data_IF_970599804317
#
_entry.id   IF_970599804317
#
_cell.length_a   1.000
_cell.length_b   1.000
_cell.length_c   1.000
_cell.angle_alpha   90.00
_cell.angle_beta   90.00
_cell.angle_gamma   90.00
#
_symmetry.space_group_name_H-M   'P 1'
#
loop_
_entity.id
_entity.type
_entity.pdbx_description
1 polymer ?
#
# COMPACT_ATOMS: atom_id res chain seq x y z
N UNK A 1 25.21 -4.65 -58.13
CA UNK A 1 26.14 -6.01 -58.10
C UNK A 1 26.15 -6.05 -56.34
N UNK A 2 25.47 -6.72 -55.68
CA UNK A 2 24.73 -7.72 -55.67
C UNK A 2 22.75 -8.12 -55.34
N UNK A 3 22.37 -8.15 -56.11
CA UNK A 3 20.68 -8.39 -55.76
C UNK A 3 20.88 -9.53 -54.66
N UNK A 4 19.66 -9.35 -53.30
CA UNK A 4 19.22 -10.24 -52.79
C UNK A 4 17.78 -9.63 -52.61
N UNK A 5 16.72 -9.79 -53.76
CA UNK A 5 15.16 -10.04 -53.53
C UNK A 5 14.59 -11.59 -53.80
N UNK A 6 14.43 -12.12 -52.93
CA UNK A 6 13.99 -13.43 -53.03
C UNK A 6 14.27 -14.59 -52.05
N UNK A 7 13.65 -13.77 -50.36
CA UNK A 7 13.23 -15.08 -49.38
C UNK A 7 12.58 -14.01 -48.60
N UNK A 8 11.05 -14.20 -48.46
CA UNK A 8 10.24 -14.04 -47.11
C UNK A 8 10.93 -14.51 -45.75
N UNK A 9 11.49 -13.64 -45.64
CA UNK A 9 11.66 -13.86 -43.88
C UNK A 9 10.35 -13.20 -43.11
N UNK A 10 9.39 -13.64 -42.93
CA UNK A 10 8.21 -13.67 -42.13
C UNK A 10 8.74 -13.57 -41.18
N UNK A 11 9.50 -12.19 -40.04
CA UNK A 11 9.61 -12.45 -38.97
C UNK A 11 9.04 -13.02 -38.31
N UNK A 12 9.18 -13.90 -36.98
CA UNK A 12 8.33 -14.47 -36.20
C UNK A 12 7.41 -13.75 -35.21
N UNK A 13 6.01 -14.10 -35.35
CA UNK A 13 4.67 -13.65 -34.57
C UNK A 13 5.40 -13.60 -33.22
N UNK A 14 5.28 -12.70 -32.79
CA UNK A 14 5.74 -12.27 -31.28
C UNK A 14 4.19 -12.83 -30.29
N UNK A 15 4.36 -14.00 -30.07
CA UNK A 15 3.30 -14.21 -29.08
C UNK A 15 3.66 -13.70 -27.74
N UNK A 16 2.87 -13.30 -26.87
CA UNK A 16 3.00 -12.78 -25.09
C UNK A 16 1.57 -13.05 -24.85
N UNK A 17 2.05 -13.64 -24.16
CA UNK A 17 1.01 -14.66 -22.79
C UNK A 17 0.71 -12.84 -21.57
N UNK A 18 -0.26 -12.89 -21.38
CA UNK A 18 -0.91 -11.71 -20.46
C UNK A 18 -1.14 -12.54 -19.04
N UNK A 19 -1.36 -11.27 -17.74
CA UNK A 19 -1.81 -12.34 -16.70
C UNK A 19 -2.76 -12.82 -16.34
N UNK A 20 -4.15 -13.17 -17.51
CA UNK A 20 -4.60 -13.95 -17.07
C UNK A 20 -4.34 -15.19 -17.68
N UNK A 21 -3.16 -15.28 -19.27
CA UNK A 21 -3.31 -16.38 -19.82
C UNK A 21 -3.18 -16.23 -20.95
N UNK A 22 -4.18 -15.52 -21.80
CA UNK A 22 -4.34 -14.90 -23.11
C UNK A 22 -3.52 -15.10 -24.15
N UNK A 23 -3.29 -15.55 -24.96
CA UNK A 23 -1.94 -15.21 -25.72
C UNK A 23 -2.50 -13.99 -26.62
N UNK A 24 -1.48 -12.84 -26.97
CA UNK A 24 -1.45 -11.91 -28.39
C UNK A 24 -0.68 -12.19 -28.76
N UNK A 25 -0.98 -11.89 -30.23
CA UNK A 25 -0.10 -12.15 -30.85
C UNK A 25 0.09 -10.40 -32.13
N UNK A 26 1.36 -10.29 -32.36
CA UNK A 26 1.95 -8.87 -32.92
C UNK A 26 2.72 -9.56 -33.40
N UNK A 27 2.72 -8.93 -35.01
CA UNK A 27 3.27 -9.06 -36.41
C UNK A 27 4.79 -8.46 -36.51
N UNK A 28 4.90 -7.33 -35.16
CA UNK A 28 6.31 -6.68 -35.56
C UNK A 28 6.49 -5.94 -33.58
N UNK A 29 7.41 -6.34 -33.18
CA UNK A 29 7.09 -4.80 -31.85
C UNK A 29 6.57 -3.77 -32.14
N UNK A 30 6.18 -3.27 -30.88
CA UNK A 30 5.04 -2.22 -30.82
C UNK A 30 5.40 -0.89 -31.51
N UNK A 31 5.26 -0.02 -31.88
CA UNK A 31 5.81 1.51 -32.07
C UNK A 31 4.45 2.33 -31.97
N UNK A 32 3.68 1.58 -31.90
CA UNK A 32 2.38 2.37 -31.14
C UNK A 32 1.74 1.87 -29.80
N UNK A 33 1.99 2.63 -29.02
CA UNK A 33 1.58 2.32 -27.41
C UNK A 33 0.94 3.06 -26.52
N UNK A 34 -0.42 2.55 -26.63
CA UNK A 34 -1.33 2.95 -25.39
C UNK A 34 -1.35 2.87 -23.67
N UNK A 35 -1.30 3.17 -23.09
CA UNK A 35 -1.61 3.35 -21.16
C UNK A 35 -2.45 4.21 -20.55
N UNK A 36 -3.75 3.38 -20.46
CA UNK A 36 -4.20 4.11 -19.61
C UNK A 36 -4.20 3.76 -17.63
N UNK A 37 -3.07 3.65 -17.64
CA UNK A 37 -2.47 3.44 -16.06
C UNK A 37 -1.36 4.27 -15.65
N UNK A 38 -1.35 5.22 -15.00
CA UNK A 38 0.12 5.72 -14.91
C UNK A 38 1.27 5.24 -14.48
N UNK A 39 1.29 3.97 -13.47
CA UNK A 39 1.75 2.84 -13.56
C UNK A 39 2.57 2.32 -14.59
N UNK A 40 2.06 1.65 -15.14
CA UNK A 40 2.56 1.67 -16.38
C UNK A 40 3.28 1.90 -17.45
N UNK A 41 2.62 3.56 -17.55
CA UNK A 41 3.33 4.42 -18.60
C UNK A 41 4.88 5.00 -17.67
N UNK A 42 4.93 5.23 -16.25
CA UNK A 42 6.12 4.87 -15.58
C UNK A 42 7.13 3.59 -15.94
N UNK A 43 6.62 2.63 -15.78
CA UNK A 43 7.41 1.13 -16.04
C UNK A 43 8.02 1.07 -17.85
N UNK A 44 6.74 1.78 -18.63
CA UNK A 44 7.37 1.49 -19.95
C UNK A 44 8.39 2.87 -20.04
N UNK A 45 8.40 3.82 -19.66
CA UNK A 45 9.57 4.81 -19.50
C UNK A 45 11.09 4.68 -19.24
N UNK A 46 10.93 3.65 -18.24
CA UNK A 46 12.14 3.05 -17.36
C UNK A 46 12.96 1.92 -18.52
N UNK A 47 12.13 1.15 -19.32
CA UNK A 47 12.64 0.88 -20.17
C UNK A 47 12.80 1.24 -21.35
N UNK A 48 13.04 2.52 -21.60
CA UNK A 48 13.11 3.35 -22.87
C UNK A 48 12.09 2.88 -24.11
N UNK A 49 10.96 2.71 -23.66
CA UNK A 49 9.91 2.57 -24.57
C UNK A 49 9.10 4.00 -24.28
N UNK A 50 9.50 5.31 -24.09
CA UNK A 50 8.78 6.65 -23.83
C UNK A 50 8.35 7.06 -25.31
N UNK A 51 9.11 7.06 -26.20
CA UNK A 51 8.86 7.33 -27.97
C UNK A 51 7.85 6.29 -28.41
N UNK A 52 7.45 4.90 -28.21
CA UNK A 52 6.32 4.59 -28.32
C UNK A 52 4.80 4.73 -27.92
N UNK A 53 5.13 5.36 -26.51
CA UNK A 53 4.17 6.04 -26.03
C UNK A 53 2.99 6.70 -26.89
N UNK A 54 2.03 6.82 -27.10
CA UNK A 54 1.75 7.60 -27.70
C UNK A 54 0.24 8.30 -27.07
N UNK A 55 -0.66 7.59 -26.10
CA UNK A 55 -1.75 7.98 -25.48
C UNK A 55 -1.36 7.67 -23.71
N UNK A 56 -1.97 8.67 -23.29
CA UNK A 56 -1.09 7.98 -21.71
C UNK A 56 -2.71 8.93 -20.73
N UNK A 57 -2.96 8.59 -19.33
CA UNK A 57 -4.05 8.82 -18.85
C UNK A 57 -3.71 10.25 -18.51
N UNK A 58 -5.47 10.85 -18.15
CA UNK A 58 -5.04 12.39 -17.85
C UNK A 58 -4.15 12.82 -16.53
N UNK A 59 -3.85 11.40 -15.54
CA UNK A 59 -3.16 11.64 -14.05
C UNK A 59 -1.81 11.55 -14.75
N UNK A 60 -1.40 11.41 -15.65
CA UNK A 60 0.57 11.03 -15.86
C UNK A 60 0.78 11.98 -16.45
N UNK A 61 1.84 13.11 -15.35
CA UNK A 61 2.84 13.90 -15.23
C UNK A 61 4.36 13.71 -15.87
N UNK A 62 4.89 12.29 -15.51
CA UNK A 62 6.24 12.33 -15.46
C UNK A 62 6.38 11.30 -16.63
N UNK A 63 7.63 11.32 -17.27
CA UNK A 63 8.80 12.35 -17.35
C UNK A 63 7.96 13.96 -18.01
N UNK A 64 8.60 14.69 -17.52
CA UNK A 64 8.10 16.00 -18.18
C UNK A 64 7.92 16.52 -19.49
N UNK A 65 8.02 15.33 -20.26
CA UNK A 65 7.83 15.42 -21.91
C UNK A 65 6.47 14.52 -21.81
N UNK A 66 6.25 13.48 -20.56
CA UNK A 66 4.65 13.18 -20.97
C UNK A 66 3.45 14.07 -21.25
N UNK A 67 3.67 15.66 -20.60
CA UNK A 67 2.42 16.44 -21.15
C UNK A 67 2.63 16.79 -22.69
N UNK A 68 3.47 16.22 -23.42
CA UNK A 68 3.05 16.56 -24.96
C UNK A 68 2.03 15.02 -25.19
N UNK A 69 1.84 14.23 -24.67
CA UNK A 69 0.95 12.73 -25.60
C UNK A 69 -0.57 13.42 -25.22
N UNK A 70 -0.84 12.25 -26.10
CA UNK A 70 -2.58 12.43 -26.06
C UNK A 70 -3.06 11.52 -24.74
N UNK A 71 -3.89 12.47 -24.45
CA UNK A 71 -4.75 12.36 -23.15
C UNK A 71 -5.80 11.79 -23.43
N UNK A 72 -6.20 10.45 -23.07
CA UNK A 72 -6.92 9.33 -23.73
C UNK A 72 -8.06 8.91 -22.02
N UNK A 73 -8.37 10.48 -21.32
CA UNK A 73 -9.20 9.97 -20.25
C UNK A 73 -8.61 9.55 -19.20
N UNK A 74 -9.52 9.38 -17.74
CA UNK A 74 -9.34 9.00 -16.39
C UNK A 74 -8.71 7.32 -16.39
N UNK A 75 -7.96 7.20 -15.11
CA UNK A 75 -8.10 5.52 -15.30
C UNK A 75 -9.15 4.41 -14.83
N UNK A 76 -10.09 5.36 -14.31
CA UNK A 76 -11.53 4.56 -14.38
C UNK A 76 -12.65 4.28 -14.85
N UNK A 77 -12.41 5.44 -15.93
CA UNK A 77 -13.02 6.18 -17.32
C UNK A 77 -12.25 6.70 -18.16
N UNK A 78 -11.56 5.46 -19.17
CA UNK A 78 -10.26 6.13 -20.00
C UNK A 78 -11.80 6.14 -21.90
N UNK A 79 -11.23 7.67 -22.21
CA UNK A 79 -12.29 7.51 -23.52
C UNK A 79 -11.96 6.71 -24.57
N UNK A 80 -12.99 5.40 -24.78
CA UNK A 80 -12.37 4.30 -25.82
C UNK A 80 -12.29 4.65 -27.10
N UNK A 81 -13.07 5.46 -27.84
CA UNK A 81 -13.91 5.83 -28.79
C UNK A 81 -12.06 6.96 -29.04
N UNK A 82 -11.18 7.66 -28.20
CA UNK A 82 -10.27 8.35 -28.46
C UNK A 82 -9.01 7.17 -28.18
N UNK A 83 -8.94 6.29 -28.03
CA UNK A 83 -8.08 5.32 -27.73
C UNK A 83 -7.95 4.29 -29.13
N UNK A 84 -9.29 4.10 -29.78
CA UNK A 84 -9.36 3.63 -30.96
C UNK A 84 -8.65 4.73 -32.17
N UNK A 85 -9.23 5.81 -31.99
CA UNK A 85 -8.58 6.97 -32.64
C UNK A 85 -7.50 7.19 -32.95
N UNK A 86 -6.38 6.63 -31.79
CA UNK A 86 -5.02 6.46 -31.66
C UNK A 86 -4.32 5.16 -32.46
N UNK A 87 -4.91 4.42 -33.46
CA UNK A 87 -4.80 3.35 -33.72
C UNK A 87 -3.32 2.20 -32.89
N UNK A 88 -3.37 2.46 -31.66
CA UNK A 88 -2.33 1.79 -31.24
C UNK A 88 -1.89 -0.12 -31.53
N UNK A 89 -0.46 -0.07 -31.83
CA UNK A 89 -0.83 -1.38 -32.02
C UNK A 89 -0.87 -2.37 -30.72
N UNK A 90 -0.73 -2.11 -29.43
CA UNK A 90 -0.95 -2.50 -28.31
C UNK A 90 -1.45 -2.01 -27.08
N UNK A 91 -2.32 -2.31 -26.58
CA UNK A 91 -3.21 -1.49 -25.18
C UNK A 91 -2.35 -2.06 -23.99
N UNK A 92 -1.96 -1.43 -22.76
CA UNK A 92 -1.15 -2.20 -21.92
C UNK A 92 -2.26 -1.68 -20.85
N UNK A 93 -3.27 -2.62 -20.43
CA UNK A 93 -4.14 -2.41 -19.33
C UNK A 93 -3.75 -2.90 -17.89
N UNK A 94 -3.84 -2.43 -17.19
CA UNK A 94 -4.39 -2.52 -15.93
C UNK A 94 -5.61 -3.09 -14.79
N UNK A 95 -5.96 -4.58 -14.17
CA UNK A 95 -7.27 -4.48 -14.06
C UNK A 95 -7.28 -5.57 -13.44
N UNK A 96 -8.90 -6.24 -13.17
CA UNK A 96 -9.50 -7.46 -13.36
C UNK A 96 -10.62 -8.39 -14.96
N UNK A 97 -10.64 -9.43 -15.11
CA UNK A 97 -10.92 -9.55 -16.18
C UNK A 97 -12.49 -9.27 -16.94
N UNK A 98 -13.26 -8.59 -15.75
CA UNK A 98 -14.35 -8.41 -15.52
C UNK A 98 -14.95 -6.67 -15.84
N UNK A 99 -13.23 -5.96 -16.47
CA UNK A 99 -13.55 -4.44 -16.60
C UNK A 99 -14.38 -4.56 -17.46
N UNK A 100 -15.50 -3.63 -17.81
CA UNK A 100 -16.38 -3.44 -18.83
C UNK A 100 -15.56 -2.53 -19.94
N UNK A 101 -14.56 -2.09 -19.70
CA UNK A 101 -13.47 -1.34 -20.72
C UNK A 101 -13.10 -1.57 -21.57
N UNK A 102 -12.27 -2.95 -21.09
CA UNK A 102 -11.36 -3.97 -21.84
C UNK A 102 -12.18 -5.08 -22.75
N UNK A 103 -13.66 -5.48 -22.24
CA UNK A 103 -13.90 -5.86 -22.60
C UNK A 103 -14.69 -4.83 -24.30
N UNK A 104 -14.89 -3.77 -24.22
CA UNK A 104 -15.14 -2.80 -25.45
C UNK A 104 -13.97 -2.82 -26.13
N UNK A 105 -12.71 -2.76 -25.68
CA UNK A 105 -11.44 -2.21 -26.34
C UNK A 105 -11.05 -3.58 -27.09
N UNK A 106 -11.42 -4.84 -26.64
CA UNK A 106 -11.44 -6.13 -27.39
C UNK A 106 -12.19 -6.42 -28.65
N UNK A 107 -13.85 -6.18 -28.01
CA UNK A 107 -14.86 -6.56 -29.07
C UNK A 107 -14.66 -5.33 -30.26
N UNK A 108 -13.58 -4.56 -29.93
CA UNK A 108 -13.45 -3.43 -31.28
C UNK A 108 -12.03 -3.55 -31.71
N UNK A 109 -11.65 -5.00 -31.70
CA UNK A 109 -9.88 -5.34 -32.55
C UNK A 109 -8.99 -4.74 -31.93
N UNK A 110 -9.02 -4.27 -30.81
CA UNK A 110 -7.76 -3.95 -29.96
C UNK A 110 -6.75 -4.87 -29.42
N UNK A 111 -5.42 -4.65 -29.87
CA UNK A 111 -4.72 -6.02 -28.90
C UNK A 111 -4.12 -4.98 -27.79
N UNK A 112 -5.36 -6.01 -26.53
CA UNK A 112 -5.14 -5.55 -25.26
C UNK A 112 -3.93 -6.29 -24.49
N UNK A 113 -2.92 -6.04 -24.05
CA UNK A 113 -1.91 -6.65 -22.86
C UNK A 113 -2.44 -6.15 -21.90
N UNK A 114 -2.74 -7.35 -21.16
CA UNK A 114 -3.09 -7.02 -19.31
C UNK A 114 -2.51 -7.53 -18.24
N UNK A 115 -2.27 -6.86 -17.65
CA UNK A 115 -1.23 -6.63 -16.18
C UNK A 115 -2.08 -6.92 -14.94
N UNK A 116 -2.16 -8.49 -14.45
CA UNK A 116 -2.73 -8.57 -13.85
C UNK A 116 -2.66 -8.39 -12.02
N UNK A 117 -2.67 -8.65 -10.89
CA UNK A 117 -2.17 -8.02 -10.04
C UNK A 117 -1.88 -9.06 -9.08
N UNK A 118 -1.25 -9.78 -9.94
CA UNK A 118 -0.94 -11.62 -9.39
C UNK A 118 0.46 -12.12 -9.96
N UNK A 119 1.49 -12.39 -8.90
CA UNK A 119 2.81 -13.16 -9.48
C UNK A 119 3.83 -12.73 -9.73
N UNK A 120 4.93 -12.29 -9.08
CA UNK A 120 6.16 -11.88 -9.59
C UNK A 120 6.96 -12.77 -10.18
N UNK A 121 6.48 -14.04 -10.63
CA UNK A 121 6.97 -15.10 -11.80
C UNK A 121 6.88 -14.50 -13.52
N UNK A 122 6.08 -13.94 -13.75
CA UNK A 122 5.42 -13.69 -15.32
C UNK A 122 5.58 -12.68 -15.69
N UNK A 123 5.64 -11.45 -14.98
CA UNK A 123 6.19 -9.97 -15.66
C UNK A 123 7.50 -10.41 -16.38
N UNK A 124 8.42 -11.01 -16.12
CA UNK A 124 10.12 -10.92 -16.63
C UNK A 124 9.60 -11.35 -18.02
N UNK A 125 8.59 -12.67 -17.66
CA UNK A 125 9.00 -13.51 -19.51
C UNK A 125 8.49 -12.13 -20.77
N UNK A 126 7.25 -11.47 -20.38
CA UNK A 126 7.08 -11.25 -21.19
C UNK A 126 7.66 -9.81 -21.23
N UNK A 127 8.76 -8.91 -20.52
CA UNK A 127 9.46 -7.48 -20.99
C UNK A 127 10.68 -8.12 -21.59
N UNK A 128 10.82 -9.56 -21.11
CA UNK A 128 12.34 -10.28 -21.88
C UNK A 128 11.95 -10.45 -23.61
N UNK A 129 10.78 -10.84 -23.99
CA UNK A 129 10.03 -11.23 -24.97
C UNK A 129 10.64 -9.80 -26.42
N UNK A 130 9.91 -8.86 -25.67
CA UNK A 130 9.41 -7.39 -26.40
C UNK A 130 10.45 -7.04 -26.74
N UNK A 131 12.07 -7.05 -26.48
CA UNK A 131 13.33 -5.88 -26.41
C UNK A 131 14.08 -6.02 -27.54
N UNK A 132 14.58 -7.26 -27.73
CA UNK A 132 15.64 -7.59 -28.47
C UNK A 132 15.51 -9.15 -29.29
N UNK A 133 15.38 -9.50 -30.45
CA UNK A 133 15.82 -10.78 -30.92
C UNK A 133 17.49 -11.30 -30.52
N UNK A 134 17.72 -10.37 -29.34
CA UNK A 134 19.58 -11.28 -28.99
C UNK A 134 19.54 -10.37 -27.57
N UNK A 135 19.89 -11.73 -26.26
CA UNK A 135 19.32 -11.31 -25.11
C UNK A 135 20.38 -10.43 -24.31
N UNK A 136 19.58 -9.33 -23.25
CA UNK A 136 20.21 -8.86 -22.14
C UNK A 136 19.45 -8.94 -20.97
N UNK A 137 20.21 -9.84 -20.18
CA UNK A 137 19.68 -10.39 -19.12
C UNK A 137 19.87 -8.87 -18.16
N UNK A 138 18.82 -8.66 -17.78
CA UNK A 138 18.49 -7.14 -16.34
C UNK A 138 18.48 -8.00 -15.06
N UNK A 139 18.98 -8.07 -14.15
CA UNK A 139 18.77 -8.77 -12.68
C UNK A 139 17.36 -8.21 -12.05
N UNK A 140 16.91 -8.80 -11.48
CA UNK A 140 15.49 -8.24 -10.79
C UNK A 140 15.89 -7.34 -9.73
N UNK A 141 17.32 -6.85 -9.22
CA UNK A 141 17.27 -6.29 -8.55
C UNK A 141 17.82 -4.48 -8.80
N UNK A 142 17.61 -4.19 -9.75
CA UNK A 142 17.29 -2.91 -10.57
C UNK A 142 15.84 -2.47 -10.58
N UNK A 143 14.76 -3.11 -10.48
CA UNK A 143 13.03 -2.58 -10.59
C UNK A 143 12.58 -2.42 -9.16
N UNK A 144 13.48 -2.18 -8.31
CA UNK A 144 12.91 -1.33 -7.34
C UNK A 144 12.55 -0.22 -7.34
N UNK A 145 11.28 0.04 -7.14
CA UNK A 145 10.58 1.66 -7.32
C UNK A 145 11.28 2.21 -5.92
N UNK A 146 11.58 3.49 -6.23
CA UNK A 146 12.41 4.47 -5.04
C UNK A 146 11.52 5.16 -4.45
N UNK A 147 12.84 5.67 -3.07
CA UNK A 147 12.65 6.76 -2.26
C UNK A 147 14.09 7.54 -2.65
N UNK A 148 13.98 8.56 -3.17
CA UNK A 148 15.01 9.54 -3.44
C UNK A 148 16.69 8.98 -3.46
N UNK A 149 17.31 8.72 -2.40
CA UNK A 149 18.23 8.24 -2.05
C UNK A 149 19.25 7.41 -2.56
N UNK A 150 18.92 6.92 -3.36
CA UNK A 150 19.89 5.81 -4.82
C UNK A 150 19.81 5.83 -5.67
N UNK A 151 19.65 7.10 -6.50
CA UNK A 151 19.64 7.71 -7.73
C UNK A 151 21.03 8.05 -7.87
N UNK A 152 21.47 8.50 -7.12
CA UNK A 152 23.20 8.66 -7.61
C UNK A 152 24.14 7.30 -7.91
N UNK A 153 24.14 6.78 -6.78
CA UNK A 153 24.19 5.39 -6.92
C UNK A 153 24.00 3.97 -7.52
N UNK A 154 23.16 4.29 -8.13
CA UNK A 154 22.59 3.26 -9.10
C UNK A 154 22.93 4.18 -10.81
N UNK A 155 22.70 5.06 -10.97
CA UNK A 155 23.39 5.74 -12.00
C UNK A 155 24.80 5.83 -11.95
N UNK A 156 25.91 5.54 -10.63
CA UNK A 156 26.91 5.57 -10.79
C UNK A 156 27.04 3.90 -11.63
N UNK A 157 26.58 3.32 -10.86
CA UNK A 157 26.92 1.74 -11.08
C UNK A 157 26.03 1.69 -12.76
N UNK A 158 25.43 1.80 -13.03
CA UNK A 158 24.76 1.90 -14.06
C UNK A 158 26.27 2.33 -15.56
N UNK A 159 26.51 3.47 -15.29
CA UNK A 159 27.84 4.30 -15.74
C UNK A 159 29.12 3.52 -15.98
N UNK A 160 29.30 2.84 -15.02
CA UNK A 160 30.54 1.82 -14.73
C UNK A 160 30.46 0.43 -15.80
N UNK A 161 28.94 0.37 -16.02
CA UNK A 161 28.51 -1.00 -16.49
C UNK A 161 28.27 -0.65 -18.11
N UNK A 162 27.62 0.87 -18.56
CA UNK A 162 27.70 1.30 -19.98
C UNK A 162 29.68 2.27 -20.49
N UNK A 163 30.22 2.11 -19.76
CA UNK A 163 31.58 2.86 -20.32
C UNK A 163 32.82 1.90 -19.46
N UNK A 164 33.19 0.91 -19.57
CA UNK A 164 33.96 0.22 -18.79
C UNK A 164 34.99 0.64 -19.15
N UNK A 165 35.74 1.02 -20.43
CA UNK A 165 37.05 1.60 -20.58
C UNK A 165 37.25 2.73 -19.83
N UNK A 166 36.57 3.67 -18.92
CA UNK A 166 36.96 4.64 -18.26
C UNK A 166 36.99 4.33 -16.52
N UNK A 167 37.10 2.64 -16.01
CA UNK A 167 37.62 2.18 -15.50
C UNK A 167 38.35 0.90 -14.91
N UNK A 168 39.44 1.23 -15.62
CA UNK A 168 40.61 -0.15 -15.44
C UNK A 168 41.40 0.39 -14.58
N UNK A 169 41.76 -0.13 -13.25
CA UNK A 169 42.84 -1.06 -12.62
C UNK A 169 42.41 -2.42 -11.51
N UNK A 170 43.35 -3.09 -11.35
CA UNK A 170 43.24 -4.13 -10.53
C UNK A 170 42.92 -4.23 -9.36
N UNK A 171 42.31 -5.50 -8.87
CA UNK A 171 42.93 -6.28 -8.14
C UNK A 171 41.98 -7.28 -7.56
N UNK A 172 42.20 -8.68 -7.29
CA UNK A 172 41.17 -9.77 -6.68
C UNK A 172 41.51 -10.46 -5.59
N UNK A 173 40.73 -10.68 -4.68
CA UNK A 173 40.67 -11.70 -3.74
C UNK A 173 40.10 -12.74 -3.93
N UNK A 174 40.59 -13.52 -2.76
CA UNK A 174 40.83 -15.31 -2.90
C UNK A 174 39.46 -16.03 -2.12
N UNK A 175 39.52 -17.34 -2.54
CA UNK A 175 38.38 -18.63 -2.75
C UNK A 175 39.18 -19.02 -0.97
N UNK A 176 38.13 -19.21 -0.46
CA UNK A 176 38.07 -20.35 0.63
C UNK A 176 37.37 -22.01 0.49
N UNK A 177 38.02 -22.39 0.96
CA UNK A 177 37.10 -24.07 0.49
C UNK A 177 36.73 -24.06 2.51
N UNK A 178 35.59 -24.73 2.54
CA UNK A 178 35.47 -25.50 3.95
C UNK A 178 34.86 -26.82 3.85
N UNK A 179 35.62 -27.32 5.33
CA UNK A 179 35.47 -28.80 5.38
C UNK A 179 34.80 -28.48 6.66
N UNK A 180 33.86 -29.85 7.08
CA UNK A 180 33.43 -29.75 8.23
C UNK A 180 34.11 -31.19 9.22
N UNK A 181 33.90 -30.90 10.69
CA UNK A 181 34.12 -32.24 11.12
C UNK A 181 32.91 -32.94 12.46
N UNK A 182 33.39 -33.88 12.87
CA UNK A 182 32.45 -34.91 13.27
C UNK A 182 31.78 -34.46 14.25
N UNK A 183 30.53 -35.49 14.96
CA UNK A 183 29.84 -35.36 16.37
C UNK A 183 31.06 -36.24 17.00
N UNK A 184 31.37 -35.59 18.55
CA UNK A 184 31.05 -36.40 19.70
C UNK A 184 30.25 -35.58 21.01
N UNK A 185 29.61 -37.04 21.34
CA UNK A 185 29.38 -36.53 22.90
C UNK A 185 29.66 -35.92 23.97
N UNK A 186 29.31 -35.58 24.97
CA UNK A 186 29.26 -35.98 26.16
C UNK A 186 27.91 -34.86 27.22
N UNK A 187 27.79 -34.87 27.91
CA UNK A 187 26.95 -34.83 29.50
C UNK A 187 27.77 -33.42 30.35
N UNK A 188 26.19 -33.17 30.56
CA UNK A 188 26.39 -32.42 32.19
C UNK A 188 27.53 -31.00 32.14
N UNK A 189 26.74 -30.05 32.79
CA UNK A 189 26.92 -29.36 33.94
C UNK A 189 26.37 -28.04 34.03
N UNK A 190 25.58 -28.13 35.52
CA UNK A 190 24.54 -26.65 35.48
C UNK A 190 25.08 -25.41 35.87
N UNK A 191 24.93 -24.40 35.30
CA UNK A 191 24.93 -22.96 35.60
C UNK A 191 23.80 -22.10 35.44
N UNK A 192 23.60 -21.66 35.97
CA UNK A 192 22.27 -21.40 35.98
C UNK A 192 22.51 -19.62 35.48
N UNK A 193 22.87 -19.44 34.44
CA UNK A 193 22.77 -17.94 33.29
C UNK A 193 21.42 -18.01 33.36
N UNK A 194 20.83 -16.89 34.09
CA UNK A 194 19.59 -15.91 33.42
C UNK A 194 19.93 -14.53 32.84
N UNK A 195 20.85 -14.65 31.44
CA UNK A 195 21.02 -13.75 30.69
C UNK A 195 20.85 -13.95 29.05
N UNK A 196 19.50 -15.42 29.21
CA UNK A 196 18.90 -15.66 27.45
C UNK A 196 18.19 -14.02 27.14
N UNK A 197 18.27 -13.25 26.20
CA UNK A 197 17.64 -12.61 25.77
C UNK A 197 16.33 -12.99 25.21
N UNK A 198 15.07 -13.32 26.22
CA UNK A 198 13.94 -13.84 26.28
C UNK A 198 12.90 -13.21 25.05
N UNK A 199 13.44 -12.40 24.26
CA UNK A 199 12.39 -11.17 23.35
C UNK A 199 12.97 -11.14 22.24
N UNK A 200 11.99 -11.26 21.09
CA UNK A 200 12.61 -11.00 19.73
C UNK A 200 13.65 -9.75 19.78
N UNK A 201 14.52 -9.95 18.86
CA UNK A 201 15.15 -9.35 18.37
C UNK A 201 15.23 -8.73 16.74
N UNK A 202 14.26 -9.38 15.94
CA UNK A 202 14.16 -9.67 14.63
C UNK A 202 13.07 -9.56 14.32
N UNK A 203 12.27 -8.73 14.22
CA UNK A 203 10.91 -8.41 14.44
C UNK A 203 10.30 -7.57 12.70
N UNK A 204 9.32 -8.23 12.67
CA UNK A 204 8.83 -7.99 11.05
C UNK A 204 7.09 -7.30 11.87
N UNK A 205 6.82 -6.08 10.98
CA UNK A 205 5.52 -5.40 10.78
C UNK A 205 4.77 -5.70 9.99
N UNK A 206 3.65 -6.54 10.26
CA UNK A 206 2.47 -6.96 8.77
C UNK A 206 1.55 -5.44 9.09
N UNK A 207 1.97 -4.32 9.71
CA UNK A 207 0.33 -3.24 9.83
C UNK A 207 0.82 -1.78 10.22
N UNK A 208 0.14 -0.43 9.79
CA UNK A 208 1.02 0.58 10.08
C UNK A 208 0.83 0.65 11.85
N UNK A 209 -0.39 0.18 12.42
CA UNK A 209 -0.40 0.44 14.32
C UNK A 209 0.14 -0.19 14.86
N UNK A 210 0.77 -1.68 14.20
CA UNK A 210 1.76 -2.26 15.27
C UNK A 210 3.09 -1.85 14.79
N UNK A 211 3.12 -1.30 13.67
CA UNK A 211 4.70 -0.42 12.91
C UNK A 211 4.54 0.82 14.38
N UNK A 212 3.69 1.61 14.37
CA UNK A 212 3.76 3.02 15.73
C UNK A 212 3.73 2.77 16.70
N UNK A 213 2.94 1.34 17.00
CA UNK A 213 3.20 1.02 18.78
C UNK A 213 4.74 0.87 19.04
N UNK A 214 5.55 0.15 17.90
CA UNK A 214 6.48 -0.66 17.91
C UNK A 214 7.71 0.73 18.42
N UNK A 215 7.48 1.92 17.86
CA UNK A 215 8.23 2.77 17.85
C UNK A 215 7.39 3.75 19.33
N UNK A 216 6.59 3.87 19.50
CA UNK A 216 6.26 3.90 20.93
C UNK A 216 6.43 2.92 22.01
N UNK A 217 6.94 1.88 21.67
CA UNK A 217 7.38 1.05 22.94
C UNK A 217 9.04 0.85 22.98
N UNK A 218 9.61 1.79 22.43
CA UNK A 218 11.30 1.76 22.35
C UNK A 218 12.02 0.75 21.57
N UNK A 219 11.28 0.17 20.74
CA UNK A 219 12.04 -1.04 20.33
C UNK A 219 11.84 -1.02 18.51
N UNK A 220 12.11 0.01 18.25
CA UNK A 220 12.27 0.31 16.77
C UNK A 220 13.37 -0.21 15.68
N UNK A 221 14.43 -0.48 16.80
CA UNK A 221 15.75 -0.66 16.73
C UNK A 221 15.59 -2.23 16.04
N UNK A 222 14.49 -3.41 16.99
CA UNK A 222 14.50 -4.70 16.81
C UNK A 222 13.60 -4.54 15.32
N UNK A 223 12.94 -3.61 15.04
CA UNK A 223 11.55 -3.53 14.04
C UNK A 223 12.68 -3.98 12.28
N UNK A 224 12.42 -4.72 11.80
CA UNK A 224 13.82 -5.07 10.74
C UNK A 224 12.86 -4.56 9.09
N UNK A 225 11.58 -4.90 9.49
CA UNK A 225 10.79 -4.79 7.93
C UNK A 225 9.79 -4.28 8.69
N UNK A 226 8.64 -3.91 7.57
CA UNK A 226 7.37 -3.27 7.64
C UNK A 226 6.79 -2.93 6.30
N UNK A 227 5.58 -3.36 6.64
CA UNK A 227 4.67 -2.45 4.96
C UNK A 227 4.81 -1.16 4.41
N UNK A 228 4.51 -1.28 3.35
CA UNK A 228 4.64 -0.05 2.44
C UNK A 228 3.59 1.01 3.11
N UNK A 229 2.24 0.78 3.66
CA UNK A 229 1.48 1.75 4.65
C UNK A 229 2.31 2.30 5.94
N UNK A 230 2.90 1.93 6.29
CA UNK A 230 3.85 2.05 7.56
C UNK A 230 4.42 3.68 7.21
N UNK A 231 4.42 4.44 7.52
CA UNK A 231 4.16 6.07 6.92
C UNK A 231 4.84 6.84 8.26
N UNK A 232 4.51 6.15 9.60
CA UNK A 232 4.28 6.92 10.98
C UNK A 232 5.05 5.92 12.20
N UNK A 233 5.86 6.44 12.61
CA UNK A 233 6.55 7.89 12.31
C UNK A 233 7.62 8.00 10.93
N UNK A 234 7.93 9.17 10.90
CA UNK A 234 8.90 8.90 9.67
C UNK A 234 10.01 8.53 8.99
N UNK A 235 10.35 7.62 10.42
CA UNK A 235 11.48 6.84 10.11
C UNK A 235 10.98 5.43 9.83
N UNK A 236 10.12 4.96 10.02
CA UNK A 236 9.59 3.77 9.54
C UNK A 236 9.41 3.93 7.99
N UNK A 237 9.26 4.49 7.23
CA UNK A 237 9.46 5.05 5.78
C UNK A 237 10.88 4.23 5.63
N UNK A 238 12.20 3.90 6.32
CA UNK A 238 13.41 3.62 6.18
C UNK A 238 13.58 2.21 6.37
N UNK A 239 12.97 1.95 6.94
CA UNK A 239 12.74 0.10 7.11
C UNK A 239 12.24 -0.45 5.68
N UNK A 240 12.76 -1.68 5.49
CA UNK A 240 12.44 -2.71 4.18
C UNK A 240 11.31 -3.37 4.12
N UNK A 241 10.67 -2.91 3.28
CA UNK A 241 9.79 -3.14 2.74
C UNK A 241 9.13 -4.24 1.87
N UNK A 242 8.00 -5.22 2.87
CA UNK A 242 7.22 -6.46 2.68
C UNK A 242 6.14 -6.76 2.17
N UNK A 243 5.66 -5.74 1.12
CA UNK A 243 4.36 -5.53 0.86
C UNK A 243 3.45 -5.06 1.22
N UNK A 244 2.57 -4.91 1.16
CA UNK A 244 0.92 -4.72 1.33
C UNK A 244 0.87 -5.43 3.14
N UNK A 245 -0.71 -5.36 3.86
CA UNK A 245 -1.27 -5.33 4.99
C UNK A 245 -2.17 -6.65 4.85
N UNK A 246 -2.21 -6.82 3.36
CA UNK A 246 -3.22 -7.63 2.53
C UNK A 246 -2.42 -9.06 1.97
N UNK A 247 -1.29 -8.17 1.36
CA UNK A 247 -0.70 -9.09 0.45
C UNK A 247 0.82 -9.28 1.01
N UNK A 248 1.65 -10.21 1.54
CA UNK A 248 2.69 -9.90 1.81
C UNK A 248 4.06 -10.69 1.41
N UNK A 249 5.19 -10.47 0.78
CA UNK A 249 6.16 -11.41 0.47
C UNK A 249 7.02 -11.81 1.57
N UNK A 250 6.39 -13.38 1.32
CA UNK A 250 6.96 -14.41 2.10
C UNK A 250 7.94 -14.81 1.85
N UNK A 251 8.71 -14.79 0.62
CA UNK A 251 10.03 -15.37 0.38
C UNK A 251 10.79 -14.16 1.09
N UNK A 252 10.96 -12.56 0.83
CA UNK A 252 11.64 -11.90 1.86
C UNK A 252 11.38 -12.02 3.21
N UNK A 253 10.31 -12.16 3.41
CA UNK A 253 10.27 -11.94 5.44
C UNK A 253 11.19 -13.46 5.37
N UNK A 254 11.17 -14.49 5.34
CA UNK A 254 11.40 -15.64 5.36
C UNK A 254 13.53 -15.45 5.21
N UNK A 255 14.25 -14.85 3.86
CA UNK A 255 14.94 -14.26 3.77
C UNK A 255 15.82 -13.14 4.87
N UNK A 256 14.72 -12.64 5.63
CA UNK A 256 15.09 -11.93 6.60
C UNK A 256 15.57 -12.59 8.10
N UNK A 257 14.95 -13.91 8.12
CA UNK A 257 14.91 -14.85 9.27
C UNK A 257 14.81 -13.84 10.51
N UNK A 258 13.15 -13.57 10.63
CA UNK A 258 12.72 -13.10 11.61
C UNK A 258 12.58 -14.05 12.76
N UNK A 259 12.46 -13.55 14.22
CA UNK A 259 12.12 -14.30 15.38
C UNK A 259 10.33 -13.84 15.46
N UNK A 260 10.22 -13.32 15.30
CA UNK A 260 9.11 -12.24 15.19
C UNK A 260 8.22 -11.42 14.12
N UNK A 261 6.83 -12.22 13.52
CA UNK A 261 6.01 -11.74 12.92
C UNK A 261 4.41 -11.43 13.91
N UNK A 262 4.83 -9.87 13.30
CA UNK A 262 3.08 -9.51 13.76
C UNK A 262 2.16 -8.81 12.52
N UNK A 263 0.95 -10.19 12.23
CA UNK A 263 0.42 -9.64 11.58
C UNK A 263 -0.89 -8.73 12.53
N UNK A 264 -1.59 -8.54 11.48
CA UNK A 264 -3.11 -7.72 11.64
C UNK A 264 -4.04 -8.49 11.21
N UNK A 265 -5.41 -8.02 11.60
CA UNK A 265 -6.49 -8.80 11.26
C UNK A 265 -6.66 -8.43 9.51
N UNK A 266 -6.40 -7.63 8.92
CA UNK A 266 -6.22 -7.56 7.79
C UNK A 266 -5.52 -8.35 6.54
N UNK A 267 -4.49 -9.01 7.30
CA UNK A 267 -3.50 -9.54 6.98
C UNK A 267 -3.82 -11.14 6.18
N UNK A 268 -3.91 -11.95 5.20
CA UNK A 268 -4.82 -12.74 4.71
C UNK A 268 -4.34 -14.07 5.30
N UNK A 269 -5.01 -14.64 5.87
CA UNK A 269 -4.93 -16.18 7.19
C UNK A 269 -3.80 -16.98 6.03
N UNK A 270 -4.34 -17.22 4.98
CA UNK A 270 -3.62 -18.50 4.64
C UNK A 270 -1.81 -18.02 4.58
N UNK A 271 -1.91 -16.71 4.66
CA UNK A 271 -0.50 -16.42 4.65
C UNK A 271 0.41 -16.34 5.73
N UNK A 272 -0.60 -15.96 7.04
CA UNK A 272 0.05 -16.50 8.48
C UNK A 272 -0.15 -18.18 8.40
N UNK A 273 -0.79 -18.98 7.94
CA UNK A 273 -0.31 -20.20 8.32
C UNK A 273 0.78 -20.77 7.30
N UNK A 274 0.97 -20.41 6.20
CA UNK A 274 1.95 -20.17 5.37
C UNK A 274 3.41 -20.08 6.28
N UNK A 275 3.23 -18.97 6.71
CA UNK A 275 4.47 -18.34 7.47
C UNK A 275 4.96 -19.49 8.97
N UNK A 276 3.43 -19.57 9.37
CA UNK A 276 3.52 -20.71 11.13
C UNK A 276 4.13 -21.97 9.83
N UNK A 277 3.63 -22.96 8.95
CA UNK A 277 4.05 -23.93 8.90
C UNK A 277 5.22 -23.71 8.16
N UNK A 278 6.41 -22.32 7.36
CA UNK A 278 7.87 -22.40 7.38
C UNK A 278 8.45 -21.93 8.71
N UNK A 279 8.28 -22.76 9.91
CA UNK A 279 9.03 -22.48 11.06
C UNK A 279 8.87 -21.15 12.14
N UNK A 280 8.23 -19.98 11.03
CA UNK A 280 8.47 -18.79 11.56
C UNK A 280 7.39 -18.04 12.76
N UNK A 281 7.61 -17.93 13.84
CA UNK A 281 6.72 -17.47 15.05
C UNK A 281 5.81 -16.28 14.15
N UNK A 282 4.58 -16.49 14.29
CA UNK A 282 3.43 -15.18 14.05
C UNK A 282 2.67 -15.01 15.06
N UNK A 283 2.75 -13.31 15.39
CA UNK A 283 1.27 -13.62 15.80
C UNK A 283 0.07 -12.64 15.04
N UNK A 284 -0.82 -12.85 15.03
CA UNK A 284 -1.72 -12.01 14.28
C UNK A 284 -2.63 -11.79 15.63
N UNK A 285 -2.85 -9.93 15.34
CA UNK A 285 -3.68 -9.58 16.22
C UNK A 285 -5.22 -9.37 15.92
N UNK A 286 -6.14 -9.56 16.87
CA UNK A 286 -7.75 -9.62 16.63
C UNK A 286 -7.94 -7.96 15.60
N UNK A 287 -9.33 -8.06 14.97
CA UNK A 287 -9.83 -6.34 15.13
C UNK A 287 -9.96 -6.06 16.03
N UNK A 288 -10.09 -4.56 16.42
CA UNK A 288 -10.38 -4.03 17.58
C UNK A 288 -11.94 -3.61 17.61
N UNK A 289 -12.37 -3.65 18.51
CA UNK A 289 -14.09 -3.17 18.30
C UNK A 289 -14.47 -1.76 19.20
N UNK A 290 -13.32 -1.53 20.23
CA UNK A 290 -13.58 -1.03 21.04
C UNK A 290 -12.20 -0.20 21.47
N UNK A 291 -12.16 0.69 22.12
CA UNK A 291 -11.09 1.73 23.04
C UNK A 291 -9.88 0.52 23.95
N UNK A 292 -11.25 -0.08 24.61
CA UNK A 292 -10.09 -1.20 25.16
C UNK A 292 -9.47 -2.48 24.66
N UNK A 293 -10.29 -2.81 23.95
CA UNK A 293 -10.01 -3.80 22.72
C UNK A 293 -7.97 -3.52 21.85
N UNK A 294 -8.37 -2.17 21.68
CA UNK A 294 -6.82 -1.39 21.42
C UNK A 294 -5.84 -1.01 22.58
N UNK A 295 -6.03 -0.82 24.00
CA UNK A 295 -5.19 -1.00 25.01
C UNK A 295 -5.03 -2.78 25.25
N UNK A 296 -5.69 -3.61 25.28
CA UNK A 296 -5.17 -4.69 25.25
C UNK A 296 -4.45 -5.14 24.11
N UNK A 297 -4.53 -4.98 23.05
CA UNK A 297 -3.62 -5.55 21.65
C UNK A 297 -2.24 -4.83 22.14
N UNK A 298 -2.17 -3.42 22.83
CA UNK A 298 -0.66 -2.70 22.95
C UNK A 298 0.12 -3.40 24.21
N UNK A 299 -0.80 -3.22 25.44
CA UNK A 299 -0.30 -4.53 26.29
C UNK A 299 -0.11 -5.76 26.52
N UNK A 300 -0.18 -6.60 25.47
CA UNK A 300 0.08 -7.47 25.21
C UNK A 300 1.26 -7.69 23.52
N UNK A 301 1.37 -6.31 23.02
CA UNK A 301 2.56 -6.23 22.25
C UNK A 301 3.98 -6.18 23.23
N UNK A 302 3.32 -5.20 24.41
CA UNK A 302 4.09 -4.81 25.37
C UNK A 302 5.19 -6.28 26.03
N UNK A 303 4.28 -6.72 26.07
CA UNK A 303 4.70 -7.88 27.12
C UNK A 303 5.75 -9.07 25.72
N UNK A 304 4.89 -8.86 24.56
CA UNK A 304 5.91 -9.80 23.75
C UNK A 304 7.52 -9.03 23.44
N UNK A 305 7.39 -8.13 23.47
CA UNK A 305 8.57 -7.09 23.50
C UNK A 305 9.44 -6.90 24.65
N UNK A 306 9.08 -7.36 25.93
CA UNK A 306 9.49 -6.63 27.18
C UNK A 306 9.48 -5.38 27.36
N UNK A 307 8.72 -4.59 26.98
CA UNK A 307 8.17 -3.22 27.34
C UNK A 307 6.82 -3.16 28.10
N UNK A 308 6.45 -4.22 29.26
CA UNK A 308 5.24 -3.69 29.56
C UNK A 308 5.03 -2.59 30.86
N UNK A 309 6.16 -2.10 31.40
CA UNK A 309 6.24 -1.16 32.06
C UNK A 309 5.47 0.37 31.36
N UNK A 310 6.67 0.20 29.90
CA UNK A 310 6.55 1.13 29.29
C UNK A 310 5.11 1.70 28.64
N UNK A 311 4.56 0.44 28.64
CA UNK A 311 3.16 -0.32 27.71
C UNK A 311 1.90 0.61 28.36
N UNK A 312 1.74 0.57 30.18
CA UNK A 312 1.09 0.72 31.33
C UNK A 312 1.63 2.06 31.60
N UNK A 313 2.88 2.86 31.23
CA UNK A 313 2.64 4.26 31.69
C UNK A 313 1.80 5.37 30.36
N UNK A 314 2.01 4.81 29.19
CA UNK A 314 1.44 4.79 28.15
C UNK A 314 -0.07 5.31 28.46
N UNK A 315 -0.27 4.02 29.11
CA UNK A 315 -1.62 3.87 28.79
C UNK A 315 -2.63 4.32 30.23
N UNK A 316 -1.82 4.67 30.81
CA UNK A 316 -2.16 5.55 32.33
C UNK A 316 -2.55 7.18 31.84
N UNK A 317 -1.54 7.45 30.74
CA UNK A 317 -1.60 9.18 30.41
C UNK A 317 -2.73 8.77 29.50
N UNK A 318 -2.87 8.13 28.69
CA UNK A 318 -3.88 7.88 27.42
C UNK A 318 -5.32 8.00 28.20
N UNK A 319 -5.52 7.11 29.03
CA UNK A 319 -6.72 7.07 30.01
C UNK A 319 -7.28 8.11 30.83
N UNK A 320 -6.21 8.93 31.28
CA UNK A 320 -6.47 10.03 32.26
C UNK A 320 -7.09 11.38 30.89
N UNK A 321 -6.46 11.05 29.85
CA UNK A 321 -7.02 12.36 28.62
C UNK A 321 -8.31 11.92 28.06
N UNK A 322 -8.63 10.80 28.04
CA UNK A 322 -9.92 10.44 27.58
C UNK A 322 -10.68 10.73 28.68
N UNK A 323 -10.39 10.62 29.88
CA UNK A 323 -11.89 11.08 30.86
C UNK A 323 -11.82 12.35 30.95
N UNK A 324 -11.06 13.46 31.00
CA UNK A 324 -10.63 14.79 31.15
C UNK A 324 -11.39 14.99 29.66
N UNK A 325 -11.77 14.70 28.14
CA UNK A 325 -12.65 14.58 27.22
C UNK A 325 -14.00 14.11 27.61
N UNK A 326 -14.09 13.46 28.09
CA UNK A 326 -15.52 12.76 28.50
C UNK A 326 -15.88 13.54 29.79
N UNK A 327 -15.47 14.13 30.52
CA UNK A 327 -16.07 15.11 31.33
C UNK A 327 -16.37 16.18 31.18
N UNK A 328 -15.96 16.94 30.42
CA UNK A 328 -16.09 18.20 29.60
C UNK A 328 -16.88 18.66 28.52
N UNK A 329 -16.96 17.26 27.32
CA UNK A 329 -18.30 17.14 26.38
C UNK A 329 -18.80 16.08 26.83
N UNK A 330 -19.29 15.00 27.46
CA UNK A 330 -20.09 14.28 27.70
C UNK A 330 -21.47 15.03 27.83
N UNK A 331 -21.70 16.16 28.01
CA UNK A 331 -23.00 16.76 28.39
C UNK A 331 -23.59 17.74 27.65
N UNK A 332 -22.14 18.04 26.43
CA UNK A 332 -23.04 19.14 25.16
C UNK A 332 -23.74 18.63 24.25
N UNK A 333 -24.65 19.34 23.61
CA UNK A 333 -25.75 18.96 22.14
C UNK A 333 -24.75 18.35 21.61
N UNK A 334 -24.79 16.92 21.30
CA UNK A 334 -24.36 16.20 20.30
C UNK A 334 -24.78 16.16 18.33
N UNK A 335 -23.83 16.75 18.03
CA UNK A 335 -24.15 16.76 16.91
C UNK A 335 -24.38 15.17 15.95
N UNK A 336 -25.07 15.61 14.85
CA UNK A 336 -25.15 14.34 14.38
C UNK A 336 -24.11 14.32 12.67
N UNK A 337 -23.19 13.70 13.14
CA UNK A 337 -21.67 13.23 12.24
C UNK A 337 -22.05 11.92 11.01
N UNK A 338 -22.17 12.37 9.96
CA UNK A 338 -21.90 11.28 9.41
C UNK A 338 -20.07 10.96 8.91
N UNK A 339 -19.86 9.58 8.74
CA UNK A 339 -18.69 9.10 8.62
C UNK A 339 -18.40 8.27 7.55
N UNK A 340 -17.35 8.89 6.53
CA UNK A 340 -17.00 8.11 5.33
C UNK A 340 -15.81 7.49 5.11
N UNK A 341 -16.02 6.27 5.15
CA UNK A 341 -14.12 5.36 5.06
C UNK A 341 -14.39 4.69 3.52
N UNK A 342 -14.98 4.57 2.73
CA UNK A 342 -15.07 4.47 1.64
C UNK A 342 -15.85 4.96 0.17
N UNK A 343 -15.52 6.00 -0.81
CA UNK A 343 -15.91 6.29 -1.58
C UNK A 343 -16.97 5.36 -3.04
N UNK A 344 -16.52 3.91 -3.34
CA UNK A 344 -16.72 3.33 -4.31
C UNK A 344 -16.63 1.77 -3.99
N UNK A 345 -17.74 1.19 -3.21
CA UNK A 345 -18.88 1.95 -2.70
C UNK A 345 -18.76 2.44 -1.97
N UNK A 346 -19.59 3.72 -1.45
CA UNK A 346 -19.90 4.55 -0.14
C UNK A 346 -20.13 3.75 1.19
N UNK A 347 -19.25 3.49 2.13
CA UNK A 347 -18.90 2.87 2.98
C UNK A 347 -18.55 4.16 4.60
N UNK A 348 -19.61 3.29 5.43
CA UNK A 348 -19.61 4.06 6.72
C UNK A 348 -19.14 3.17 8.00
N UNK A 349 -18.93 3.88 9.43
CA UNK A 349 -18.60 2.47 10.40
C UNK A 349 -20.37 2.46 10.95
N UNK A 350 -20.16 1.12 11.39
CA UNK A 350 -21.39 0.70 12.11
C UNK A 350 -21.26 0.94 13.85
N UNK A 351 -22.04 0.59 14.32
CA UNK A 351 -21.91 0.45 15.95
C UNK A 351 -20.75 -0.41 16.69
N UNK A 352 -20.81 -0.87 15.96
CA UNK A 352 -19.49 -2.06 16.29
C UNK A 352 -17.89 -2.23 16.02
N UNK A 353 -17.50 -0.39 15.71
CA UNK A 353 -16.45 0.02 15.45
C UNK A 353 -15.91 0.62 16.62
N UNK A 354 -14.55 0.61 16.55
CA UNK A 354 -14.01 1.65 17.12
C UNK A 354 -14.11 3.09 16.63
N UNK A 355 -14.42 3.53 15.66
CA UNK A 355 -14.27 4.96 15.25
C UNK A 355 -15.70 4.93 15.40
N UNK A 356 -16.51 4.67 15.91
CA UNK A 356 -18.46 4.59 16.35
C UNK A 356 -17.87 5.39 18.01
N UNK A 357 -17.28 4.57 18.83
CA UNK A 357 -16.80 4.53 20.03
C UNK A 357 -16.15 6.35 19.74
N UNK A 358 -15.23 6.58 18.87
CA UNK A 358 -14.58 7.60 18.82
C UNK A 358 -15.66 9.49 18.59
N UNK A 359 -16.38 8.86 17.89
CA UNK A 359 -17.48 10.05 17.62
C UNK A 359 -18.57 10.43 19.00
N UNK A 360 -18.87 8.93 19.15
CA UNK A 360 -19.53 9.21 20.85
C UNK A 360 -18.93 9.74 21.84
N UNK A 361 -17.39 9.33 22.17
CA UNK A 361 -16.78 10.05 22.99
C UNK A 361 -16.14 11.83 22.81
N UNK A 362 -16.33 11.79 21.38
CA UNK A 362 -16.18 13.14 21.01
C UNK A 362 -17.37 14.50 21.01
N UNK A 363 -18.48 13.11 21.75
CA UNK A 363 -20.12 14.11 21.75
C UNK A 363 -20.76 14.10 20.57
N UNK A 364 -20.58 13.26 19.62
CA UNK A 364 -21.29 13.21 18.47
C UNK A 364 -22.43 11.91 18.32
N UNK A 365 -23.09 11.82 17.58
CA UNK A 365 -23.95 10.81 17.44
C UNK A 365 -23.99 10.32 15.82
N UNK A 366 -23.19 9.21 15.53
CA UNK A 366 -23.06 8.29 14.53
C UNK A 366 -25.20 8.29 13.60
N UNK A 367 -24.60 8.82 12.62
CA UNK A 367 -26.15 8.64 11.48
C UNK A 367 -26.21 7.22 11.00
N UNK A 368 -25.34 6.54 10.96
CA UNK A 368 -25.26 5.21 10.51
C UNK A 368 -25.45 3.94 11.71
N UNK A 369 -25.22 4.39 13.24
CA UNK A 369 -25.77 3.62 14.16
C UNK A 369 -26.30 2.67 14.26
N UNK A 370 -27.36 2.37 13.51
CA UNK A 370 -29.00 1.25 13.12
C UNK A 370 -28.37 0.65 12.08
N UNK A 371 -27.47 0.73 11.58
CA UNK A 371 -27.27 -0.27 9.88
C UNK A 371 -26.04 -1.47 10.09
N UNK A 372 -26.07 -2.35 9.73
CA UNK A 372 -26.10 -3.75 10.45
C UNK A 372 -24.72 -3.96 9.45
N UNK A 373 -24.82 -2.97 8.47
CA UNK A 373 -23.57 -3.44 7.43
C UNK A 373 -23.11 -2.09 7.23
N UNK A 374 -21.48 -1.37 6.85
CA UNK A 374 -20.82 -0.44 6.65
C UNK A 374 -21.76 0.43 5.40
N UNK A 375 -21.83 -0.79 4.23
CA UNK A 375 -22.62 -0.13 3.53
C UNK A 375 -23.40 0.79 3.52
N UNK A 376 -23.75 2.41 2.45
CA UNK A 376 -24.59 3.69 2.99
C UNK A 376 -24.79 4.35 1.48
N UNK A 377 -25.62 4.80 1.30
CA UNK A 377 -26.27 5.41 0.36
C UNK A 377 -25.85 6.95 0.24
N UNK A 378 -25.41 7.70 -0.69
CA UNK A 378 -25.81 8.72 -0.60
C UNK A 378 -27.41 9.37 -0.23
N UNK A 379 -28.10 8.79 -0.83
CA UNK A 379 -29.59 8.89 -0.58
C UNK A 379 -30.00 9.11 0.80
N UNK A 380 -29.71 8.22 1.45
CA UNK A 380 -29.67 7.86 2.93
C UNK A 380 -28.92 8.83 3.99
N UNK A 381 -27.82 9.64 3.65
CA UNK A 381 -26.92 10.55 4.12
C UNK A 381 -28.09 11.52 3.89
N UNK A 382 -28.34 11.84 2.89
CA UNK A 382 -29.08 13.22 2.55
C UNK A 382 -30.44 13.42 3.61
N UNK A 383 -31.56 11.79 3.56
CA UNK A 383 -32.32 12.09 4.56
C UNK A 383 -32.28 11.85 5.49
N UNK A 384 -30.99 11.58 6.12
CA UNK A 384 -30.52 11.48 7.37
C UNK A 384 -30.03 13.26 8.21
N UNK A 385 -29.53 14.08 7.07
CA UNK A 385 -29.46 15.11 7.15
C UNK A 385 -28.71 15.45 8.34
N UNK A 386 -26.91 14.74 7.99
CA UNK A 386 -25.86 15.45 9.32
C UNK A 386 -25.34 16.66 9.15
N UNK A 387 -25.21 17.20 10.47
CA UNK A 387 -24.59 18.24 10.96
C UNK A 387 -22.79 18.48 10.32
N UNK A 388 -22.23 17.14 10.51
CA UNK A 388 -20.62 17.22 10.05
C UNK A 388 -20.34 15.84 8.87
N UNK A 389 -19.79 16.03 8.41
CA UNK A 389 -19.75 15.04 7.54
C UNK A 389 -18.18 14.85 7.79
N UNK A 390 -17.85 13.71 7.88
CA UNK A 390 -16.27 13.68 8.09
C UNK A 390 -15.71 12.58 6.67
N UNK A 391 -14.54 12.58 6.09
CA UNK A 391 -14.41 11.86 5.28
C UNK A 391 -12.88 11.40 5.87
N UNK A 392 -12.51 9.91 5.58
CA UNK A 392 -11.66 9.10 5.83
C UNK A 392 -11.08 8.65 4.59
N UNK A 393 -10.53 9.17 3.73
CA UNK A 393 -9.92 8.54 2.54
C UNK A 393 -8.50 8.96 2.31
N UNK A 394 -7.59 8.24 1.37
CA UNK A 394 -6.62 8.53 1.36
C UNK A 394 -6.88 9.46 0.43
N UNK A 395 -5.57 10.43 0.34
CA UNK A 395 -5.24 11.11 -0.60
C UNK A 395 -6.28 12.16 -1.73
N UNK A 396 -6.05 11.80 -3.02
CA UNK A 396 -6.96 13.12 -3.93
C UNK A 396 -8.77 12.31 -3.95
N UNK A 397 -8.73 11.54 -3.20
CA UNK A 397 -10.45 10.51 -3.20
C UNK A 397 -10.91 11.44 -2.08
N UNK A 398 -10.33 12.08 -0.95
CA UNK A 398 -10.90 12.73 -0.23
C UNK A 398 -11.54 13.91 -0.60
N UNK A 399 -10.63 14.96 -1.55
CA UNK A 399 -10.84 16.28 -2.37
C UNK A 399 -11.98 15.88 -3.25
N UNK A 400 -12.11 15.15 -3.77
CA UNK A 400 -13.18 14.36 -4.73
C UNK A 400 -14.12 14.62 -3.91
N UNK A 401 -14.41 13.39 -3.28
CA UNK A 401 -15.51 13.10 -2.38
C UNK A 401 -16.28 14.46 -1.74
N UNK A 402 -14.93 15.50 -0.80
CA UNK A 402 -15.97 17.01 -0.54
C UNK A 402 -16.48 17.63 -1.69
N UNK A 403 -16.17 17.42 -2.71
CA UNK A 403 -16.47 18.40 -4.15
C UNK A 403 -18.01 17.22 -4.61
N UNK A 404 -18.04 16.11 -4.17
CA UNK A 404 -19.09 15.87 -4.29
C UNK A 404 -20.07 15.83 -3.30
N UNK A 405 -19.61 15.95 -2.20
CA UNK A 405 -20.76 16.35 -1.25
C UNK A 405 -21.25 17.98 -1.19
N UNK A 406 -20.60 18.85 -1.43
CA UNK A 406 -20.88 20.39 -1.90
C UNK A 406 -21.82 20.51 -2.90
N UNK A 407 -22.30 19.19 -3.56
CA UNK A 407 -23.62 19.80 -4.91
C UNK A 407 -24.82 19.46 -4.16
N UNK A 408 -24.46 18.96 -2.69
CA UNK A 408 -26.07 18.30 -1.64
C UNK A 408 -26.33 19.85 -0.88
N UNK A 409 -26.44 20.67 -1.76
CA UNK A 409 -26.99 22.22 -0.69
C UNK A 409 -28.01 21.98 0.44
N UNK A 410 -28.78 21.03 0.36
CA UNK A 410 -29.64 20.66 1.21
C UNK A 410 -29.01 20.11 2.90
N UNK A 411 -28.28 19.60 2.97
CA UNK A 411 -27.38 19.00 4.21
C UNK A 411 -26.70 20.20 4.53
N UNK A 412 -26.90 20.09 6.12
CA UNK A 412 -26.99 20.74 7.40
C UNK A 412 -25.41 20.69 7.26
N UNK A 413 -24.75 19.72 7.26
CA UNK A 413 -23.24 19.88 7.01
C UNK A 413 -22.74 20.37 5.83
N UNK A 414 -23.05 20.22 4.76
CA UNK A 414 -23.18 21.58 3.80
C UNK A 414 -23.18 22.88 3.97
N UNK A 415 -24.69 23.53 4.20
CA UNK A 415 -24.77 24.90 4.35
C UNK A 415 -24.07 25.48 5.93
N UNK A 416 -23.53 24.79 6.85
CA UNK A 416 -22.98 24.92 7.09
C UNK A 416 -20.99 24.80 7.80
N UNK A 417 -20.91 24.60 6.24
CA UNK A 417 -19.70 24.36 5.72
C UNK A 417 -18.67 23.60 6.93
N UNK A 418 -19.65 22.06 7.92
CA UNK A 418 -19.29 21.67 8.12
C UNK A 418 -18.35 20.00 7.63
N UNK A 419 -18.24 20.61 6.96
CA UNK A 419 -17.29 18.93 5.84
C UNK A 419 -15.83 18.57 6.03
N UNK A 420 -15.12 18.18 6.68
CA UNK A 420 -13.61 17.55 6.93
C UNK A 420 -13.14 16.43 6.36
N UNK A 421 -11.86 16.58 5.73
CA UNK A 421 -10.90 15.41 5.44
C UNK A 421 -10.27 15.28 6.97
N UNK A 422 -9.82 13.97 7.28
CA UNK A 422 -9.46 13.65 8.06
C UNK A 422 -8.36 12.53 7.99
N UNK A 423 -7.11 12.31 8.61
CA UNK A 423 -6.32 11.48 8.47
C UNK A 423 -6.58 10.21 8.90
N UNK A 424 -6.59 8.96 7.68
CA UNK A 424 -6.98 7.72 7.64
C UNK A 424 -6.01 7.22 8.59
N UNK A 425 -4.97 7.94 8.77
CA UNK A 425 -3.88 6.97 9.45
C UNK A 425 -3.85 6.69 11.20
N UNK A 426 -4.73 8.42 11.22
CA UNK A 426 -4.91 8.51 12.79
C UNK A 426 -6.37 7.81 13.11
N UNK A 427 -7.58 7.74 12.48
CA UNK A 427 -8.88 6.78 12.32
C UNK A 427 -8.39 5.51 12.04
N UNK A 428 -8.34 5.21 10.86
CA UNK A 428 -8.84 3.60 10.46
C UNK A 428 -7.46 2.91 11.08
N UNK A 429 -6.69 3.16 11.74
CA UNK A 429 -5.43 1.84 12.25
C UNK A 429 -5.03 2.71 13.33
N UNK A 430 -5.60 3.41 14.62
CA UNK A 430 -4.79 4.12 15.88
C UNK A 430 -4.38 2.89 16.85
N UNK A 431 -3.03 3.61 17.68
CA UNK A 431 -2.78 3.19 18.36
C UNK A 431 -2.69 4.13 19.83
N UNK A 432 -3.26 3.74 20.67
CA UNK A 432 -4.05 4.23 21.73
C UNK A 432 -3.19 5.72 22.36
N UNK A 433 -2.21 5.91 21.84
CA UNK A 433 -2.07 7.57 21.48
C UNK A 433 -2.73 8.53 20.26
N UNK A 434 -2.42 7.91 19.14
CA UNK A 434 -3.45 8.26 17.86
C UNK A 434 -4.63 8.22 18.47
N UNK A 435 -5.08 7.51 18.94
CA UNK A 435 -6.38 7.40 19.06
C UNK A 435 -7.05 8.71 20.16
N UNK A 436 -6.48 9.03 20.91
CA UNK A 436 -6.26 10.29 21.66
C UNK A 436 -6.17 11.22 20.62
N UNK A 437 -5.49 11.35 20.06
CA UNK A 437 -4.88 12.63 19.18
C UNK A 437 -6.16 12.84 18.17
N UNK A 438 -6.86 11.38 17.64
CA UNK A 438 -7.95 11.90 16.90
C UNK A 438 -9.07 12.40 17.41
N UNK A 439 -9.72 12.02 18.99
CA UNK A 439 -10.15 12.42 19.63
C UNK A 439 -10.76 13.46 19.93
N UNK A 440 -9.06 13.98 20.14
CA UNK A 440 -9.15 15.70 20.01
C UNK A 440 -9.15 16.70 18.80
N UNK A 441 -9.05 15.87 17.84
CA UNK A 441 -9.72 16.52 16.68
C UNK A 441 -10.52 16.31 16.10
N UNK A 442 -11.52 15.39 16.85
CA UNK A 442 -13.02 15.39 16.47
C UNK A 442 -13.77 16.78 17.64
N UNK A 443 -13.31 16.30 18.76
CA UNK A 443 -13.67 17.58 19.85
C UNK A 443 -13.66 18.70 19.35
N UNK A 444 -12.81 19.41 18.93
CA UNK A 444 -12.53 20.81 18.18
C UNK A 444 -13.00 20.74 16.78
N UNK A 445 -13.59 19.52 16.34
CA UNK A 445 -14.65 19.75 14.94
C UNK A 445 -16.13 19.53 15.40
N UNK A 446 -16.29 19.05 16.56
CA UNK A 446 -18.09 18.65 17.29
C UNK A 446 -18.24 20.15 17.82
N UNK A 447 -17.43 20.56 18.54
CA UNK A 447 -17.81 21.48 19.42
C UNK A 447 -16.89 23.14 19.24
N UNK A 448 -16.63 23.36 18.79
CA UNK A 448 -15.92 24.43 18.06
C UNK A 448 -16.00 26.27 19.38
N UNK A 449 -14.88 25.98 19.37
CA UNK A 449 -14.95 27.58 20.73
C UNK A 449 -15.05 26.96 22.17
N UNK A 450 -15.11 25.54 22.30
CA UNK A 450 -14.17 25.02 23.71
C UNK A 450 -12.62 24.64 23.39
N UNK A 451 -12.09 25.29 24.20
CA UNK A 451 -10.63 24.59 23.86
C UNK A 451 -10.61 23.10 24.82
N UNK A 452 -9.26 22.53 24.55
CA UNK A 452 -8.98 20.95 25.04
C UNK A 452 -7.86 21.10 26.19
N UNK A 453 -7.69 22.45 26.19
CA UNK A 453 -6.64 22.33 27.70
C UNK A 453 -7.16 22.43 28.74
#
# INVERSE_FOLDING_TARGET
LLDINRSGFCLPSIKVKDGPGKVIELDRAPQSIVSPAASIAEVLCTIDLEKQIIGITDYYNYPKRAKQKEKIGGFATPNIDKIVSLEPDIIFAFGTPRQPVVEKLVTRGQKVFWIYPLIQKKVNNVLTTIKNNKILVIPCSLLSYRPWSHIAETIEKIDRLLHPEKFTTSQSAPVVQVSFPSRNSNLFTTSCHSDSNDYPQRIVSLGPAITEELYLLGVEDKLIANTIYCQRPPEARKKLKIGTVITVDIERILNLKPDLVLATSLTDPKQVEKLRKLGVRVWRFPQAKNFSQICDNFLQLGKMVGKEKRAHNILAKVKQRIQKVKTRFGNLPKPRVFIQVGANPLFTVTKDSFINELIELAGGVNIARGVKSGFYSREQVIKQNPDIILIVTMGIVGEQEKKIWQKFKNINAIRNNRIYIIDSNKVCSPTPLSFVEALQELTRIFHPGINDE
#
